data_IF_541164121481
#
_entry.id   IF_541164121481
#
_cell.length_a   1.000
_cell.length_b   1.000
_cell.length_c   1.000
_cell.angle_alpha   90.00
_cell.angle_beta   90.00
_cell.angle_gamma   90.00
#
_symmetry.space_group_name_H-M   'P 1'
#
loop_
_entity.id
_entity.type
_entity.pdbx_description
1 polymer ?
#
# COMPACT_ATOMS: atom_id res chain seq x y z
N UNK A 1 16.27 -8.68 14.97
CA UNK A 1 15.31 -7.70 14.85
C UNK A 1 14.11 -8.22 14.78
N UNK A 2 12.82 -8.01 15.02
CA UNK A 2 11.55 -8.76 15.33
C UNK A 2 10.73 -7.65 14.74
N UNK A 3 10.54 -8.25 13.75
CA UNK A 3 9.05 -7.04 12.86
C UNK A 3 7.28 -7.91 12.77
N UNK A 4 6.48 -7.24 13.26
CA UNK A 4 5.04 -7.72 13.28
C UNK A 4 4.52 -6.98 12.18
N UNK A 5 4.43 -8.43 10.91
CA UNK A 5 4.06 -7.71 9.47
C UNK A 5 2.95 -8.94 9.11
N UNK A 6 1.73 -8.42 8.86
CA UNK A 6 0.57 -9.12 8.48
C UNK A 6 -0.06 -9.89 9.73
N UNK A 7 0.08 -9.54 10.73
CA UNK A 7 -0.41 -10.25 12.64
C UNK A 7 0.95 -11.55 12.46
N UNK A 8 1.52 -11.67 11.87
CA UNK A 8 2.91 -12.23 11.84
C UNK A 8 4.36 -11.91 12.60
N UNK A 9 4.70 -12.38 13.64
CA UNK A 9 6.26 -12.09 13.87
C UNK A 9 7.23 -12.74 12.77
N UNK A 10 7.78 -11.68 12.82
CA UNK A 10 9.07 -11.63 11.40
C UNK A 10 10.39 -11.76 12.63
N UNK A 11 11.54 -12.49 12.61
CA UNK A 11 12.98 -12.78 13.20
C UNK A 11 14.06 -12.55 12.03
N UNK A 12 14.76 -11.74 12.16
CA UNK A 12 15.34 -11.24 10.86
C UNK A 12 16.40 -10.85 11.29
N UNK A 13 17.45 -11.36 10.80
CA UNK A 13 19.36 -11.20 10.83
C UNK A 13 19.48 -10.19 9.88
N UNK A 14 19.32 -9.04 9.97
CA UNK A 14 19.78 -8.02 9.09
C UNK A 14 20.29 -6.69 9.75
N UNK A 15 20.83 -6.16 8.82
CA UNK A 15 21.62 -4.99 8.86
C UNK A 15 20.75 -3.37 9.47
N UNK A 16 20.92 -3.05 10.82
CA UNK A 16 20.22 -1.75 11.25
C UNK A 16 19.69 -0.99 10.21
N UNK A 17 20.66 -0.67 9.06
CA UNK A 17 20.31 -0.15 7.83
C UNK A 17 19.76 -0.40 6.78
N UNK A 18 19.30 -1.39 6.64
CA UNK A 18 17.92 -2.22 5.93
C UNK A 18 17.00 -1.24 6.08
N UNK A 19 16.19 -0.63 4.32
CA UNK A 19 15.11 -0.36 4.47
C UNK A 19 13.85 -1.10 4.68
N UNK A 20 12.64 -0.84 5.31
CA UNK A 20 11.86 -1.77 5.18
C UNK A 20 11.52 -2.52 4.36
N UNK A 21 11.44 -1.70 3.12
CA UNK A 21 11.20 -2.28 1.29
C UNK A 21 12.26 -3.51 1.04
N UNK A 22 13.40 -3.19 1.56
CA UNK A 22 14.52 -4.92 1.02
C UNK A 22 13.74 -5.81 2.35
N UNK A 23 13.67 -5.47 3.64
CA UNK A 23 13.18 -6.26 4.57
C UNK A 23 12.09 -6.97 4.25
N UNK A 24 11.15 -6.03 3.83
CA UNK A 24 9.81 -7.11 3.24
C UNK A 24 10.12 -7.89 2.24
N UNK A 25 10.81 -7.28 1.07
CA UNK A 25 10.98 -8.28 -0.22
C UNK A 25 12.39 -9.23 -0.16
N UNK A 26 13.31 -8.98 0.20
CA UNK A 26 14.78 -9.72 0.01
C UNK A 26 14.93 -10.58 1.12
N UNK A 27 14.23 -10.42 2.64
CA UNK A 27 14.37 -11.18 3.52
C UNK A 27 12.75 -12.05 4.12
N UNK A 28 12.14 -11.21 3.84
CA UNK A 28 10.46 -11.70 3.94
C UNK A 28 10.04 -12.46 3.04
N UNK A 29 10.20 -11.81 1.51
CA UNK A 29 9.87 -12.65 0.27
C UNK A 29 8.68 -11.99 -0.01
N UNK A 30 7.67 -10.98 0.81
CA UNK A 30 7.01 -10.12 0.33
C UNK A 30 7.18 -9.47 -0.96
N UNK A 31 6.87 -9.59 -2.00
CA UNK A 31 7.47 -9.10 -3.10
C UNK A 31 6.31 -8.11 -3.54
N UNK A 32 5.16 -7.58 -2.98
CA UNK A 32 3.94 -6.83 -3.48
C UNK A 32 4.33 -5.27 -3.63
N UNK A 33 4.95 -5.04 -2.42
CA UNK A 33 5.60 -3.83 -2.33
C UNK A 33 6.90 -3.62 -3.32
N UNK A 34 6.75 -2.59 -3.67
CA UNK A 34 7.58 -2.32 -5.60
C UNK A 34 9.19 -1.23 -5.13
N UNK A 35 9.76 -1.41 -5.42
CA UNK A 35 11.06 -0.70 -5.52
C UNK A 35 11.14 0.07 -7.29
N UNK A 36 10.48 1.16 -7.34
CA UNK A 36 10.48 2.12 -8.62
C UNK A 36 11.36 2.89 -8.18
N UNK A 37 11.28 3.88 -7.86
CA UNK A 37 12.52 4.96 -7.20
C UNK A 37 13.59 5.10 -6.48
N UNK A 38 12.79 4.57 -5.18
CA UNK A 38 14.15 4.23 -3.87
C UNK A 38 14.33 5.78 -3.24
N UNK A 39 13.47 6.64 -3.48
CA UNK A 39 13.97 7.85 -3.10
C UNK A 39 12.49 8.88 -2.74
N UNK A 40 11.65 8.26 -2.76
CA UNK A 40 10.23 8.65 -1.98
C UNK A 40 9.70 9.60 -3.00
N UNK A 41 9.89 9.33 -4.34
CA UNK A 41 8.82 9.96 -5.52
C UNK A 41 7.66 9.20 -6.02
N UNK A 42 7.73 7.62 -6.23
CA UNK A 42 7.05 6.91 -7.12
C UNK A 42 5.55 6.47 -6.41
N UNK A 43 5.51 6.25 -5.32
CA UNK A 43 4.73 5.53 -3.89
C UNK A 43 4.78 4.01 -3.91
N UNK A 44 5.49 3.63 -5.07
CA UNK A 44 5.03 1.90 -5.36
C UNK A 44 5.08 0.71 -4.33
N UNK A 45 5.93 1.83 -3.32
CA UNK A 45 6.54 0.72 -1.98
C UNK A 45 5.78 1.70 -0.51
N UNK A 46 4.57 1.62 -0.84
CA UNK A 46 3.43 2.08 -0.03
C UNK A 46 2.86 0.81 0.47
N UNK A 47 3.49 1.09 2.20
CA UNK A 47 2.57 0.14 2.86
C UNK A 47 2.07 1.09 4.07
N UNK A 48 1.00 0.25 5.43
CA UNK A 48 0.82 1.15 6.28
C UNK A 48 1.79 0.52 7.93
N UNK A 49 1.79 1.28 8.14
CA UNK A 49 2.34 0.89 10.15
C UNK A 49 1.40 2.11 10.57
N UNK A 50 1.08 0.97 11.66
CA UNK A 50 -0.13 1.36 12.64
C UNK A 50 -1.36 2.04 11.79
N UNK A 51 -1.67 1.16 10.67
CA UNK A 51 -2.81 2.18 9.69
C UNK A 51 -2.43 3.51 9.38
N UNK A 52 -1.07 4.02 9.21
CA UNK A 52 -1.27 5.01 8.36
C UNK A 52 -0.10 4.56 7.11
N UNK A 53 -0.11 5.39 6.29
CA UNK A 53 0.43 5.30 4.93
C UNK A 53 2.04 5.21 5.11
N UNK A 54 2.86 4.72 4.91
CA UNK A 54 4.06 5.43 4.62
C UNK A 54 5.12 4.69 3.79
N UNK A 55 6.20 5.55 3.30
CA UNK A 55 7.28 4.82 1.95
C UNK A 55 8.30 3.99 2.81
N UNK A 56 8.10 2.81 2.45
CA UNK A 56 8.85 1.53 2.95
C UNK A 56 10.52 1.56 2.16
N UNK A 57 10.92 2.55 1.32
CA UNK A 57 11.95 2.82 0.99
C UNK A 57 12.78 3.55 1.48
N UNK A 58 12.01 4.52 2.22
CA UNK A 58 12.51 5.64 2.99
C UNK A 58 12.38 5.31 4.52
N UNK A 59 12.22 4.05 4.88
CA UNK A 59 11.86 4.00 6.06
C UNK A 59 12.80 2.41 6.60
N UNK A 60 13.58 2.74 7.76
CA UNK A 60 14.27 1.52 8.28
C UNK A 60 13.54 1.03 8.92
N UNK A 61 14.09 -0.38 8.25
CA UNK A 61 13.22 -1.58 9.24
C UNK A 61 13.37 -1.78 10.91
N UNK A 62 14.48 -0.97 11.52
CA UNK A 62 14.49 -0.59 12.77
C UNK A 62 13.73 0.08 13.02
N UNK A 63 13.25 0.89 12.48
CA UNK A 63 12.29 2.10 13.06
C UNK A 63 10.81 1.58 13.24
N UNK A 64 10.15 0.33 12.37
CA UNK A 64 9.69 -0.34 12.40
C UNK A 64 9.12 -1.37 13.54
N UNK A 65 10.37 -1.70 14.59
CA UNK A 65 10.37 -2.89 15.22
C UNK A 65 9.06 -2.53 16.79
N UNK A 66 8.12 -3.10 17.05
CA UNK A 66 7.46 -2.94 17.65
C UNK A 66 5.66 -2.59 16.95
N UNK A 67 5.94 -2.33 16.16
CA UNK A 67 4.46 -1.55 15.32
C UNK A 67 4.04 -2.60 14.17
N UNK A 68 2.95 -2.38 14.05
CA UNK A 68 2.02 -3.21 13.17
C UNK A 68 2.14 -2.78 11.54
N UNK A 69 2.86 -3.61 11.08
CA UNK A 69 3.29 -3.19 9.25
C UNK A 69 2.17 -4.52 8.74
N UNK A 70 1.39 -3.84 7.89
CA UNK A 70 0.78 -4.21 6.94
C UNK A 70 0.73 -4.02 5.42
N UNK A 71 1.04 -5.04 4.87
CA UNK A 71 1.28 -4.81 3.21
C UNK A 71 0.37 -5.26 2.31
N UNK A 72 0.41 -5.27 1.09
CA UNK A 72 -0.85 -5.92 0.26
C UNK A 72 -1.44 -7.25 0.04
N UNK A 73 -0.55 -8.04 1.09
CA UNK A 73 -0.23 -9.61 0.65
C UNK A 73 -1.08 -9.10 2.57
N UNK A 74 -1.27 -8.56 3.08
CA UNK A 74 -2.16 -9.02 4.32
C UNK A 74 -3.59 -7.83 4.21
N UNK A 75 -3.86 -7.71 3.19
CA UNK A 75 -5.10 -7.11 2.67
C UNK A 75 -6.22 -8.03 2.74
N UNK A 76 -6.00 -9.39 2.44
CA UNK A 76 -7.30 -10.00 1.87
C UNK A 76 -7.16 -10.78 3.23
N UNK A 77 -8.70 -11.10 3.53
CA UNK A 77 -9.47 -11.92 4.25
C UNK A 77 -9.10 -13.62 4.76
N UNK A 78 -8.83 -14.22 5.62
CA UNK A 78 -8.18 -15.63 5.91
C UNK A 78 -9.22 -16.81 5.03
N UNK A 79 -10.44 -16.13 4.49
CA UNK A 79 -10.96 -16.76 3.09
C UNK A 79 -10.44 -16.68 1.93
N UNK A 80 -9.76 -15.60 2.00
CA UNK A 80 -9.47 -15.20 0.28
C UNK A 80 -10.21 -14.23 0.15
N UNK A 81 -11.15 -13.66 0.57
CA UNK A 81 -11.87 -12.09 0.18
C UNK A 81 -11.36 -11.46 0.01
N UNK A 82 -11.25 -10.60 -1.11
CA UNK A 82 -10.59 -9.24 -1.45
C UNK A 82 -10.88 -8.34 -0.60
N UNK A 83 -9.62 -7.46 -0.48
CA UNK A 83 -10.47 -6.20 0.48
C UNK A 83 -11.18 -5.55 -0.42
N UNK A 84 -12.07 -4.28 -0.38
CA UNK A 84 -13.02 -3.94 -1.59
C UNK A 84 -12.26 -3.17 -2.17
N UNK A 85 -10.86 -1.81 -2.03
CA UNK A 85 -10.71 -1.84 -2.31
C UNK A 85 -9.77 -2.65 -4.18
N UNK A 86 -9.16 -3.70 -3.75
CA UNK A 86 -8.50 -4.73 -4.29
C UNK A 86 -9.73 -4.81 -5.28
N UNK A 87 -11.03 -5.51 -4.68
CA UNK A 87 -11.92 -5.40 -5.93
C UNK A 87 -12.57 -4.46 -6.58
N UNK A 88 -12.91 -3.11 -6.75
CA UNK A 88 -12.60 -1.71 -7.26
C UNK A 88 -11.83 -1.81 -8.36
N UNK A 89 -10.61 -1.93 -7.58
CA UNK A 89 -9.33 -1.76 -8.99
C UNK A 89 -9.66 -2.97 -9.98
N UNK A 90 -9.86 -3.96 -9.17
CA UNK A 90 -10.83 -4.75 -10.62
C UNK A 90 -11.87 -4.58 -11.74
N UNK A 91 -12.78 -4.31 -10.85
CA UNK A 91 -13.98 -3.68 -11.52
C UNK A 91 -13.58 -2.62 -12.43
N UNK A 92 -12.57 -2.13 -12.33
CA UNK A 92 -12.88 -0.30 -13.13
C UNK A 92 -11.30 -0.37 -13.46
N UNK A 93 -10.61 -1.45 -13.82
CA UNK A 93 -9.43 -1.56 -14.30
C UNK A 93 -8.66 -0.78 -13.84
N UNK A 94 -8.68 -0.28 -12.62
CA UNK A 94 -7.56 0.25 -12.16
C UNK A 94 -5.98 0.23 -12.48
N UNK A 95 -5.79 -0.69 -13.08
CA UNK A 95 -4.37 -1.36 -13.16
C UNK A 95 -4.31 -1.49 -15.03
N UNK A 96 -2.65 -1.70 -15.02
CA UNK A 96 -2.32 -2.19 -16.76
C UNK A 96 -1.16 -3.42 -16.34
N UNK A 97 -0.05 -2.64 -16.42
CA UNK A 97 1.00 -3.60 -16.12
C UNK A 97 1.09 -3.81 -14.29
N UNK A 98 0.47 -3.61 -13.37
CA UNK A 98 0.15 -3.91 -12.00
C UNK A 98 1.20 -3.55 -11.42
N UNK A 99 2.55 -2.58 -11.93
CA UNK A 99 3.53 -2.62 -10.89
C UNK A 99 3.37 -1.88 -10.24
N UNK A 100 2.88 -0.50 -9.58
CA UNK A 100 2.27 0.43 -9.15
C UNK A 100 1.13 0.13 -8.35
N UNK A 101 0.50 -0.77 -8.54
CA UNK A 101 -0.97 -0.94 -8.20
C UNK A 101 -1.00 -1.56 -6.93
N UNK A 102 -0.03 -2.33 -6.21
CA UNK A 102 -0.08 -2.54 -4.82
C UNK A 102 0.12 -1.21 -3.55
N UNK A 103 1.10 -0.28 -3.71
CA UNK A 103 1.53 0.95 -3.50
C UNK A 103 0.33 1.49 -3.54
N UNK A 104 -0.45 1.99 -5.10
CA UNK A 104 -1.59 2.49 -5.07
C UNK A 104 -2.82 2.31 -4.37
N UNK A 105 -3.06 0.79 -4.14
CA UNK A 105 -4.34 0.31 -3.78
C UNK A 105 -4.07 0.66 -1.96
N UNK A 106 -2.38 0.60 -1.24
CA UNK A 106 -2.41 0.92 0.06
C UNK A 106 -2.84 2.07 -0.03
N UNK A 107 -2.45 3.02 -0.77
CA UNK A 107 -2.47 4.47 -0.62
C UNK A 107 -4.06 5.09 -0.85
N UNK A 108 -4.89 4.40 -1.59
CA UNK A 108 -5.84 4.88 -2.06
C UNK A 108 -7.11 4.05 -0.51
N UNK A 109 -7.01 3.14 0.61
CA UNK A 109 -7.13 2.69 1.29
C UNK A 109 -7.06 4.10 2.52
N UNK A 110 -5.69 4.41 2.85
CA UNK A 110 -5.91 5.88 3.61
C UNK A 110 -5.72 6.67 3.08
N UNK A 111 -6.32 7.12 2.08
CA UNK A 111 -6.84 8.38 1.29
C UNK A 111 -8.31 8.42 2.20
N UNK A 112 -8.94 6.99 1.70
CA UNK A 112 -10.41 7.02 2.37
C UNK A 112 -10.62 7.09 3.70
N UNK A 113 -9.57 6.51 4.13
CA UNK A 113 -9.95 6.62 5.70
C UNK A 113 -9.05 8.21 6.43
N UNK A 114 -8.38 8.82 5.70
CA UNK A 114 -8.17 10.09 6.12
C UNK A 114 -9.18 11.13 5.96
N UNK A 115 -10.29 10.62 5.30
CA UNK A 115 -11.46 11.54 4.68
C UNK A 115 -11.05 12.16 3.41
N UNK A 116 -10.31 11.71 2.94
CA UNK A 116 -9.67 12.53 1.12
C UNK A 116 -9.92 12.32 0.18
N UNK A 117 -10.95 11.01 0.54
CA UNK A 117 -12.03 10.82 -1.12
C UNK A 117 -13.60 11.10 -1.33
N UNK A 118 -13.45 12.35 -0.88
CA UNK A 118 -14.70 13.14 -1.12
C UNK A 118 -15.34 13.22 -2.59
N UNK A 119 -14.06 14.05 -3.32
CA UNK A 119 -14.30 14.54 -4.31
C UNK A 119 -13.42 14.01 -5.33
N UNK A 120 -13.23 13.76 -6.71
CA UNK A 120 -12.54 13.72 -7.35
C UNK A 120 -11.13 14.45 -7.71
N UNK A 121 -11.51 15.88 -6.72
CA UNK A 121 -10.31 16.63 -7.16
C UNK A 121 -9.12 16.07 -5.64
N UNK A 122 -10.39 15.58 -4.64
CA UNK A 122 -9.01 15.60 -3.34
C UNK A 122 -8.61 14.70 -3.49
N UNK A 123 -9.39 13.46 -3.82
CA UNK A 123 -8.54 11.79 -4.68
C UNK A 123 -7.01 11.98 -5.71
N UNK A 124 -7.61 13.20 -6.23
CA UNK A 124 -6.16 13.23 -6.86
C UNK A 124 -4.73 13.87 -6.65
N UNK A 125 -5.37 15.13 -5.46
CA UNK A 125 -4.34 15.83 -4.43
C UNK A 125 -3.69 14.88 -3.77
N UNK A 126 -4.23 13.77 -2.92
CA UNK A 126 -4.25 13.08 -1.91
C UNK A 126 -3.38 11.37 -2.53
N UNK A 127 -3.51 11.55 -3.51
CA UNK A 127 -3.05 9.88 -4.31
C UNK A 127 -1.72 10.48 -5.42
N UNK A 128 -1.60 12.12 -5.45
CA UNK A 128 -0.63 12.37 -6.53
C UNK A 128 0.90 12.13 -5.93
N UNK A 129 0.82 11.49 -4.25
CA UNK A 129 2.31 10.95 -4.37
C UNK A 129 2.67 9.31 -4.83
N UNK A 130 1.56 8.72 -5.79
CA UNK A 130 1.88 7.53 -6.26
C UNK A 130 1.69 7.54 -7.69
N UNK A 131 2.16 7.49 -8.60
CA UNK A 131 2.75 7.31 -9.98
C UNK A 131 2.31 6.16 -10.33
N UNK A 132 1.85 6.13 -11.67
CA UNK A 132 1.41 5.22 -12.67
C UNK A 132 1.42 5.73 -14.02
N UNK A 133 2.72 5.05 -14.32
CA UNK A 133 3.22 5.18 -15.47
C UNK A 133 2.57 4.16 -17.12
N UNK A 134 1.34 3.82 -16.68
CA UNK A 134 0.24 3.01 -17.14
C UNK A 134 -0.64 4.13 -17.88
N UNK A 135 -0.45 5.70 -17.00
CA UNK A 135 -1.56 6.84 -16.81
C UNK A 135 -3.31 5.98 -16.74
N UNK A 136 -3.15 4.84 -15.61
CA UNK A 136 -4.35 4.41 -15.50
C UNK A 136 -5.17 5.42 -14.33
N UNK A 137 -4.99 6.26 -14.18
CA UNK A 137 -5.06 7.33 -12.76
C UNK A 137 -6.65 7.62 -13.02
N UNK A 138 -7.38 7.93 -14.35
CA UNK A 138 -9.33 7.70 -14.28
C UNK A 138 -9.74 7.01 -14.14
N UNK A 139 -9.28 5.24 -14.13
CA UNK A 139 -9.76 4.48 -13.51
C UNK A 139 -9.54 4.61 -11.59
N UNK A 140 -8.11 4.70 -11.85
CA UNK A 140 -8.17 4.36 -10.21
C UNK A 140 -9.02 5.53 -9.32
N UNK A 141 -9.26 6.75 -10.02
CA UNK A 141 -10.60 7.58 -8.99
C UNK A 141 -11.32 7.14 -9.27
N UNK A 142 -11.93 6.08 -10.06
CA UNK A 142 -13.05 5.64 -10.47
C UNK A 142 -13.57 4.37 -9.29
N UNK A 143 -12.19 3.38 -9.20
CA UNK A 143 -11.89 2.59 -8.30
C UNK A 143 -11.90 2.94 -6.57
N UNK A 144 -11.33 3.97 -6.00
CA UNK A 144 -11.40 4.67 -5.04
C UNK A 144 -12.70 5.32 -4.64
N UNK A 145 -13.33 5.42 -5.35
CA UNK A 145 -15.11 6.22 -5.90
C UNK A 145 -15.61 4.96 -4.80
N UNK A 146 -15.38 3.85 -5.62
CA UNK A 146 -16.63 2.67 -5.55
C UNK A 146 -16.45 2.26 -4.35
N UNK A 147 -14.96 1.54 -3.95
CA UNK A 147 -14.47 1.17 -3.26
C UNK A 147 -14.86 2.40 -1.54
N UNK A 148 -15.05 3.26 -1.44
CA UNK A 148 -15.41 4.44 -0.64
C UNK A 148 -16.66 4.14 0.32
N UNK A 149 -17.96 3.81 -0.97
CA UNK A 149 -18.87 3.52 -0.68
C UNK A 149 -19.21 2.12 0.14
N UNK A 150 -18.39 1.36 -0.09
CA UNK A 150 -18.23 -0.21 0.82
C UNK A 150 -17.79 -0.20 2.33
N UNK A 151 -16.13 0.96 2.13
CA UNK A 151 -15.81 1.28 3.06
C UNK A 151 -16.28 1.91 3.93
N UNK A 152 -17.17 3.22 4.46
CA UNK A 152 -17.86 3.60 4.90
C UNK A 152 -19.36 3.52 5.36
N UNK A 153 -19.75 1.96 5.14
CA UNK A 153 -20.80 1.59 5.54
C UNK A 153 -20.41 0.74 6.52
N UNK A 154 -21.13 0.91 7.79
CA UNK A 154 -21.33 0.36 9.26
C UNK A 154 -21.56 -0.99 8.68
#
# INVERSE_FOLDING_TARGET
MILNINGREQRLAIDTRTSLLDALREYVGLTGAKKGCDQGQCGACTVHIDGERVLSCLTLAVAAQGRRIETIEGLAGPDGALHPMQQAFIDQDGLQCGYCTPGQIMSAIACVREGHAGTDADIREYMSGNLCRCAAYPNIVAAIKQAREQMERP
#
